data_IF_076590875515
#
_entry.id   IF_076590875515
#
_cell.length_a   1.000
_cell.length_b   1.000
_cell.length_c   1.000
_cell.angle_alpha   90.00
_cell.angle_beta   90.00
_cell.angle_gamma   90.00
#
_symmetry.space_group_name_H-M   'P 1'
#
loop_
_entity.id
_entity.type
_entity.pdbx_description
1 polymer ?
#
# COMPACT_ATOMS: atom_id res chain seq x y z
N UNK A 1 -34.24 -11.78 -3.41
CA UNK A 1 -33.39 -10.67 -3.14
C UNK A 1 -33.21 -10.93 -1.75
N UNK A 2 -33.79 -11.37 -0.46
CA UNK A 2 -33.24 -11.44 0.69
C UNK A 2 -31.97 -12.17 0.61
N UNK A 3 -32.08 -13.26 0.50
CA UNK A 3 -30.99 -14.68 0.77
C UNK A 3 -29.52 -13.79 -0.45
N UNK A 4 -29.89 -13.22 -1.09
CA UNK A 4 -28.80 -12.49 -1.66
C UNK A 4 -28.08 -11.44 -1.06
N UNK A 5 -29.03 -10.80 -0.24
CA UNK A 5 -28.30 -9.32 0.47
C UNK A 5 -27.47 -9.57 1.46
N UNK A 6 -27.70 -10.63 2.30
CA UNK A 6 -27.88 -11.27 3.35
C UNK A 6 -26.14 -11.87 3.10
N UNK A 7 -25.99 -12.84 1.90
CA UNK A 7 -24.66 -12.87 1.34
C UNK A 7 -23.57 -12.02 1.21
N UNK A 8 -24.50 -11.01 0.22
CA UNK A 8 -23.46 -10.23 0.23
C UNK A 8 -22.63 -9.31 1.66
N UNK A 9 -23.66 -9.00 2.86
CA UNK A 9 -23.62 -8.71 4.06
C UNK A 9 -22.00 -9.41 4.39
N UNK A 10 -22.41 -10.90 4.30
CA UNK A 10 -21.23 -11.40 4.99
C UNK A 10 -20.15 -11.77 3.53
N UNK A 11 -19.71 -11.39 2.87
CA UNK A 11 -18.64 -11.19 1.99
C UNK A 11 -18.38 -9.67 1.80
N UNK A 12 -18.60 -8.49 1.97
CA UNK A 12 -18.78 -7.36 2.82
C UNK A 12 -17.59 -7.61 3.76
N UNK A 13 -18.07 -8.33 4.74
CA UNK A 13 -17.74 -8.03 6.17
C UNK A 13 -16.18 -8.90 6.00
N UNK A 14 -15.98 -9.68 5.31
CA UNK A 14 -14.73 -10.46 4.78
C UNK A 14 -13.95 -9.49 3.68
N UNK A 15 -14.44 -8.72 3.26
CA UNK A 15 -13.54 -7.71 1.77
C UNK A 15 -13.73 -8.54 0.61
N UNK A 16 -14.77 -9.51 0.40
CA UNK A 16 -14.35 -10.15 -0.73
C UNK A 16 -15.60 -9.69 -1.85
N UNK A 17 -15.00 -9.01 -2.44
CA UNK A 17 -15.48 -7.63 -3.54
C UNK A 17 -15.73 -8.63 -4.66
N UNK A 18 -14.86 -9.65 -5.36
CA UNK A 18 -15.09 -10.21 -6.60
C UNK A 18 -16.35 -10.52 -6.64
N UNK A 19 -16.24 -11.49 -5.69
CA UNK A 19 -16.92 -12.67 -5.23
C UNK A 19 -18.59 -11.35 -5.25
N UNK A 20 -18.77 -10.53 -4.09
CA UNK A 20 -19.75 -9.68 -3.92
C UNK A 20 -19.94 -8.96 -5.44
N UNK A 21 -19.25 -8.83 -6.43
CA UNK A 21 -19.79 -8.06 -7.72
C UNK A 21 -20.20 -8.89 -8.63
N UNK A 22 -19.59 -10.56 -8.42
CA UNK A 22 -20.18 -11.28 -9.30
C UNK A 22 -21.47 -11.26 -9.23
N UNK A 23 -22.30 -11.45 -7.73
CA UNK A 23 -22.95 -12.02 -7.90
C UNK A 23 -24.31 -10.83 -8.10
N UNK A 24 -23.99 -9.90 -7.93
CA UNK A 24 -24.44 -8.16 -8.03
C UNK A 24 -24.34 -8.06 -9.24
N UNK A 25 -23.99 -8.80 -10.19
CA UNK A 25 -23.75 -8.65 -11.64
C UNK A 25 -24.41 -9.36 -12.46
N UNK A 26 -24.47 -10.86 -11.82
CA UNK A 26 -25.71 -11.83 -12.41
C UNK A 26 -27.12 -11.58 -12.39
N UNK A 27 -27.44 -10.53 -11.07
CA UNK A 27 -29.04 -9.87 -11.25
C UNK A 27 -29.03 -8.43 -11.88
N UNK A 28 -30.09 -8.74 -12.81
CA UNK A 28 -30.55 -7.45 -13.45
C UNK A 28 -30.94 -6.18 -12.99
N UNK A 29 -32.03 -6.38 -11.61
CA UNK A 29 -32.44 -5.58 -10.72
C UNK A 29 -31.57 -5.45 -9.33
N UNK A 30 -30.62 -5.34 -9.74
CA UNK A 30 -29.49 -5.22 -8.01
C UNK A 30 -29.42 -3.42 -8.69
N UNK A 31 -29.36 -3.01 -7.40
CA UNK A 31 -29.47 -1.25 -6.96
C UNK A 31 -27.41 -0.81 -7.95
N UNK A 32 -28.32 -0.16 -8.68
CA UNK A 32 -26.85 0.12 -9.83
C UNK A 32 -25.76 1.09 -8.64
N UNK A 33 -25.53 1.74 -7.77
CA UNK A 33 -25.11 2.15 -6.96
C UNK A 33 -24.35 1.70 -6.12
N UNK A 34 -25.02 0.27 -5.56
CA UNK A 34 -24.47 -0.86 -5.10
C UNK A 34 -23.62 -1.75 -6.11
N UNK A 35 -24.33 -1.79 -7.05
CA UNK A 35 -23.36 -2.40 -8.35
C UNK A 35 -21.94 -2.31 -8.68
N UNK A 36 -22.18 -0.56 -8.83
CA UNK A 36 -21.14 0.24 -9.26
C UNK A 36 -19.67 0.52 -8.07
N UNK A 37 -20.46 0.25 -6.02
CA UNK A 37 -19.30 0.48 -5.43
C UNK A 37 -18.70 -1.08 -5.30
N UNK A 38 -19.47 -1.88 -5.56
CA UNK A 38 -18.87 -3.08 -5.58
C UNK A 38 -17.26 -3.43 -6.57
N UNK A 39 -17.83 -3.14 -7.71
CA UNK A 39 -16.96 -3.19 -9.13
C UNK A 39 -15.99 -2.45 -8.54
N UNK A 40 -16.64 -0.91 -7.98
CA UNK A 40 -14.71 -0.14 -7.82
C UNK A 40 -13.68 -0.75 -6.58
N UNK A 41 -14.59 -1.49 -5.46
CA UNK A 41 -13.73 -1.95 -4.60
C UNK A 41 -13.25 -3.56 -5.19
N UNK A 42 -13.96 -4.18 -5.85
CA UNK A 42 -13.29 -5.02 -6.64
C UNK A 42 -11.68 -4.46 -7.65
N UNK A 43 -11.48 -3.38 -8.22
CA UNK A 43 -10.65 -2.68 -8.96
C UNK A 43 -9.74 -2.30 -7.95
N UNK A 44 -10.06 -1.51 -7.03
CA UNK A 44 -9.12 -1.35 -5.68
C UNK A 44 -8.62 -2.22 -5.28
N UNK A 45 -9.03 -3.76 -4.63
CA UNK A 45 -8.53 -4.85 -4.58
C UNK A 45 -7.56 -5.71 -5.29
N UNK A 46 -7.79 -5.14 -6.77
CA UNK A 46 -6.61 -5.58 -7.75
C UNK A 46 -5.72 -4.30 -7.93
N UNK A 47 -5.52 -3.61 -7.26
CA UNK A 47 -4.59 -2.82 -6.88
C UNK A 47 -4.96 -2.01 -8.65
N UNK A 48 -6.26 -1.29 -9.27
CA UNK A 48 -6.45 -0.78 -10.36
C UNK A 48 -7.09 0.72 -9.88
N UNK A 49 -6.41 1.38 -9.55
CA UNK A 49 -6.88 2.77 -9.06
C UNK A 49 -7.17 3.70 -10.30
N UNK A 50 -6.91 3.27 -11.70
CA UNK A 50 -7.56 4.20 -12.22
C UNK A 50 -8.68 3.69 -13.04
N UNK A 51 -9.57 2.88 -12.52
CA UNK A 51 -10.76 2.70 -12.93
C UNK A 51 -11.47 4.03 -12.43
N UNK A 52 -10.69 4.10 -10.90
CA UNK A 52 -11.80 5.35 -10.13
C UNK A 52 -11.41 6.82 -11.22
N UNK A 53 -10.29 7.20 -11.46
CA UNK A 53 -9.95 8.36 -11.97
C UNK A 53 -11.00 8.32 -13.58
N UNK A 54 -11.47 7.06 -13.91
CA UNK A 54 -12.08 7.16 -15.29
C UNK A 54 -13.42 7.12 -15.32
N UNK A 55 -14.02 6.97 -13.69
CA UNK A 55 -15.46 6.92 -13.50
C UNK A 55 -15.99 8.25 -12.74
N UNK A 56 -15.51 9.29 -13.41
CA UNK A 56 -15.73 10.83 -12.09
C UNK A 56 -16.80 10.60 -12.14
N UNK A 57 -17.98 10.71 -13.19
CA UNK A 57 -19.38 11.05 -13.05
C UNK A 57 -19.87 10.43 -11.93
N UNK A 58 -19.76 8.72 -11.95
CA UNK A 58 -20.16 7.78 -11.05
C UNK A 58 -19.66 8.60 -9.45
N UNK A 59 -19.13 8.69 -9.02
CA UNK A 59 -17.96 9.39 -8.49
C UNK A 59 -18.44 10.18 -7.81
N UNK A 60 -18.77 11.46 -8.22
CA UNK A 60 -19.55 12.82 -8.34
C UNK A 60 -21.31 12.61 -7.56
N UNK A 61 -21.74 11.43 -8.05
CA UNK A 61 -22.93 11.06 -7.50
C UNK A 61 -23.03 10.66 -6.32
N UNK A 62 -22.06 9.88 -6.38
CA UNK A 62 -21.64 8.65 -4.64
C UNK A 62 -21.58 10.14 -3.53
N UNK A 63 -20.47 11.06 -4.23
CA UNK A 63 -20.31 12.43 -3.38
C UNK A 63 -21.54 13.30 -3.04
N UNK A 64 -22.07 13.44 -4.19
CA UNK A 64 -23.57 13.65 -3.49
C UNK A 64 -24.63 13.60 -2.37
N UNK A 65 -24.61 12.40 -2.78
CA UNK A 65 -25.47 11.57 -2.14
C UNK A 65 -24.93 10.95 -0.22
N UNK A 66 -23.98 10.88 -0.53
CA UNK A 66 -23.53 10.39 0.97
C UNK A 66 -22.21 11.64 1.63
N UNK A 67 -21.87 12.65 1.21
CA UNK A 67 -21.01 13.23 1.66
C UNK A 67 -19.95 12.59 1.90
N UNK A 68 -19.34 11.60 0.56
CA UNK A 68 -17.96 11.03 0.49
C UNK A 68 -17.87 10.93 -0.46
N UNK A 69 -15.87 11.17 -0.37
CA UNK A 69 -15.10 11.34 -2.18
C UNK A 69 -14.67 10.17 -1.71
N UNK A 70 -14.68 9.59 -2.98
CA UNK A 70 -13.72 7.93 -3.17
C UNK A 70 -12.33 8.40 -3.16
N UNK A 71 -12.14 9.26 -3.69
CA UNK A 71 -10.54 9.69 -4.08
C UNK A 71 -9.99 10.58 -3.08
N UNK A 72 -9.48 10.39 -2.26
CA UNK A 72 -8.87 11.47 -1.10
C UNK A 72 -7.15 11.96 -2.13
N UNK A 73 -6.80 11.68 -2.96
CA UNK A 73 -5.19 12.02 -2.81
C UNK A 73 -5.42 12.10 -4.91
N UNK A 74 -3.98 12.38 -5.42
CA UNK A 74 -3.38 12.79 -6.58
C UNK A 74 -3.55 11.31 -7.21
N UNK A 75 -2.97 10.76 -8.12
CA UNK A 75 -2.96 9.32 -8.41
C UNK A 75 -2.11 8.61 -8.47
N UNK A 76 -0.57 9.08 -8.04
CA UNK A 76 0.13 8.68 -7.53
C UNK A 76 0.30 7.94 -6.04
N UNK A 77 -0.31 9.11 -5.04
CA UNK A 77 -0.20 9.14 -3.87
C UNK A 77 -1.88 8.19 -3.55
N UNK A 78 -2.55 8.10 -4.25
CA UNK A 78 -3.48 7.04 -4.42
C UNK A 78 -3.52 5.81 -4.66
N UNK A 79 -2.59 5.58 -5.55
CA UNK A 79 -1.99 3.93 -5.41
C UNK A 79 -1.30 3.63 -4.15
N UNK A 80 -0.27 4.91 -3.49
CA UNK A 80 -0.52 4.09 -2.42
C UNK A 80 -1.07 3.96 -1.53
N UNK A 81 -1.88 5.12 -1.47
CA UNK A 81 -2.93 4.72 0.04
C UNK A 81 -3.90 3.70 -0.34
N UNK A 82 -4.38 3.19 -2.10
CA UNK A 82 -4.81 1.73 -1.78
C UNK A 82 -3.89 0.85 -1.50
N UNK A 83 -2.95 1.00 -2.19
CA UNK A 83 -2.19 -0.31 -1.67
C UNK A 83 -2.15 -0.42 -0.09
N UNK A 84 -2.10 0.46 0.66
CA UNK A 84 -2.43 0.14 1.99
C UNK A 84 -3.90 -0.06 2.59
N UNK A 85 -4.24 0.10 2.15
CA UNK A 85 -6.20 0.02 2.08
C UNK A 85 -6.45 -1.40 1.87
N UNK A 86 -5.34 -1.96 1.05
CA UNK A 86 -5.45 -3.65 0.58
C UNK A 86 -4.43 -4.96 1.31
N UNK A 87 -3.36 -3.99 1.90
CA UNK A 87 -2.76 -4.71 3.27
C UNK A 87 -3.71 -4.62 4.75
N UNK A 88 -4.16 -3.55 4.87
CA UNK A 88 -5.42 -3.72 6.31
C UNK A 88 -6.37 -4.46 5.53
N UNK A 89 -6.82 -4.96 4.58
CA UNK A 89 -8.34 -5.70 4.30
C UNK A 89 -7.27 -7.19 4.39
N UNK A 90 -6.17 -7.23 4.25
CA UNK A 90 -5.55 -8.48 4.56
C UNK A 90 -5.31 -9.01 5.84
N UNK A 91 -4.95 -7.77 6.77
CA UNK A 91 -4.64 -8.19 8.25
C UNK A 91 -5.73 -8.64 8.79
N UNK A 92 -6.84 -7.64 8.55
CA UNK A 92 -8.16 -7.63 9.30
C UNK A 92 -8.50 -9.40 8.69
N UNK A 93 -8.34 -9.73 7.50
CA UNK A 93 -9.27 -10.92 7.62
C UNK A 93 -8.02 -12.29 7.61
N UNK A 94 -7.29 -11.80 8.60
CA UNK A 94 -6.00 -12.52 9.17
C UNK A 94 -5.04 -13.36 8.26
N UNK A 95 -4.90 -12.67 6.92
CA UNK A 95 -4.22 -13.11 5.71
C UNK A 95 -2.69 -12.92 6.34
N UNK A 96 -2.17 -13.17 7.50
CA UNK A 96 -0.58 -12.44 7.88
C UNK A 96 0.14 -13.12 7.00
N UNK A 97 0.07 -14.07 5.79
CA UNK A 97 1.34 -14.39 4.76
C UNK A 97 1.36 -13.75 4.10
N UNK A 98 0.15 -13.50 3.31
CA UNK A 98 -0.31 -12.05 2.40
C UNK A 98 0.12 -11.02 2.55
N UNK A 99 -0.46 -10.55 3.87
CA UNK A 99 -0.10 -9.28 4.10
C UNK A 99 1.78 -9.04 4.28
N UNK A 100 2.64 -9.95 4.97
CA UNK A 100 3.80 -9.73 5.20
C UNK A 100 4.77 -9.92 3.77
N UNK A 101 3.95 -10.72 2.52
CA UNK A 101 5.00 -10.83 1.43
C UNK A 101 4.47 -9.28 0.38
N UNK A 102 3.57 -8.82 1.01
CA UNK A 102 2.66 -7.61 0.59
C UNK A 102 3.57 -6.82 0.66
N UNK A 103 4.48 -6.44 1.86
CA UNK A 103 4.73 -5.52 2.35
C UNK A 103 6.29 -4.92 1.30
N UNK A 104 7.29 -5.70 0.70
CA UNK A 104 8.47 -4.91 0.20
C UNK A 104 8.10 -3.96 -0.94
N UNK A 105 6.92 -4.21 -1.57
CA UNK A 105 6.10 -3.29 -2.98
C UNK A 105 6.14 -1.77 -2.45
N UNK A 106 5.57 -1.64 -1.34
CA UNK A 106 5.05 -0.47 -0.16
C UNK A 106 6.26 0.40 0.46
N UNK A 107 7.24 -0.52 0.70
CA UNK A 107 8.57 0.31 1.52
C UNK A 107 9.81 0.37 0.71
N UNK A 108 9.59 -0.11 -0.93
CA UNK A 108 10.29 0.41 -1.80
C UNK A 108 9.78 1.74 -2.25
N UNK A 109 8.63 1.61 -2.53
CA UNK A 109 7.94 3.01 -2.69
C UNK A 109 8.02 4.10 -2.03
N UNK A 110 7.66 3.85 -1.08
CA UNK A 110 7.59 5.29 0.57
C UNK A 110 9.06 5.54 0.62
N UNK A 111 10.43 4.26 0.49
CA UNK A 111 11.67 4.98 0.48
C UNK A 111 12.31 5.62 -0.57
N UNK A 112 11.54 5.29 -2.12
CA UNK A 112 12.32 5.70 -3.16
C UNK A 112 11.39 7.38 -3.27
N UNK A 113 10.46 7.57 -2.67
CA UNK A 113 9.47 8.70 -2.85
C UNK A 113 10.74 9.54 -2.00
N UNK A 114 10.66 9.13 -0.30
CA UNK A 114 11.39 10.04 0.62
C UNK A 114 12.38 10.38 -0.14
N UNK A 115 13.35 9.60 -0.39
CA UNK A 115 14.72 9.67 -1.47
C UNK A 115 14.77 11.06 -2.25
N UNK A 116 13.36 10.80 -3.59
CA UNK A 116 13.42 11.85 -4.40
C UNK A 116 12.95 13.30 -3.69
N UNK A 117 12.53 13.08 -2.42
CA UNK A 117 12.50 14.40 -1.77
C UNK A 117 13.68 15.20 -1.43
N UNK A 118 14.97 14.36 -0.85
CA UNK A 118 15.71 14.61 -0.54
C UNK A 118 16.91 14.91 -1.99
N UNK A 119 16.61 14.31 -2.90
CA UNK A 119 17.34 13.93 -4.31
C UNK A 119 16.33 14.56 -5.41
N UNK A 120 15.80 15.83 -6.07
CA UNK A 120 14.83 15.65 -6.77
C UNK A 120 15.00 14.85 -7.96
N UNK A 121 16.02 14.66 -9.02
CA UNK A 121 16.55 14.47 -9.51
C UNK A 121 17.37 13.03 -9.72
N UNK A 122 16.80 12.42 -9.05
CA UNK A 122 17.27 10.70 -8.00
C UNK A 122 17.14 9.67 -9.17
N UNK A 123 16.55 10.40 -10.23
CA UNK A 123 16.20 9.39 -11.49
C UNK A 123 17.48 9.32 -12.09
N UNK A 124 18.03 10.33 -12.38
CA UNK A 124 19.46 10.72 -13.27
C UNK A 124 21.00 9.87 -12.42
N UNK A 125 20.96 9.14 -11.41
CA UNK A 125 21.59 7.80 -11.06
C UNK A 125 21.17 7.18 -10.80
N UNK A 126 20.36 6.50 -11.15
CA UNK A 126 19.85 5.33 -11.37
C UNK A 126 19.77 4.42 -12.88
N UNK A 127 20.49 3.34 -13.12
CA UNK A 127 20.48 2.77 -14.33
C UNK A 127 19.37 2.02 -13.93
N UNK A 128 18.32 2.25 -15.21
CA UNK A 128 17.01 1.41 -15.60
C UNK A 128 17.34 -0.25 -15.96
N UNK A 129 17.38 -1.26 -15.69
CA UNK A 129 17.65 -2.44 -16.06
C UNK A 129 16.63 -3.11 -17.51
N UNK A 130 15.55 -2.45 -17.50
CA UNK A 130 14.46 -2.56 -18.75
C UNK A 130 14.02 -3.72 -18.74
N UNK A 131 14.59 -4.90 -18.01
CA UNK A 131 13.92 -6.29 -17.77
C UNK A 131 14.11 -6.67 -16.50
N UNK A 132 13.52 -8.18 -16.16
CA UNK A 132 13.57 -9.05 -14.25
C UNK A 132 15.11 -8.39 -14.20
N UNK A 133 15.79 -7.89 -14.18
CA UNK A 133 17.00 -7.19 -13.50
C UNK A 133 16.58 -5.79 -12.30
N UNK A 134 17.34 -6.06 -11.02
CA UNK A 134 16.83 -4.58 -10.67
C UNK A 134 17.99 -3.60 -10.96
N UNK A 135 17.63 -2.38 -11.09
CA UNK A 135 18.06 -0.88 -11.54
C UNK A 135 19.26 -0.92 -10.49
N UNK A 136 19.88 -0.46 -11.34
CA UNK A 136 21.46 -0.40 -10.27
C UNK A 136 21.78 0.83 -10.15
N UNK A 137 22.54 1.68 -8.96
CA UNK A 137 23.11 2.64 -8.72
C UNK A 137 24.23 3.45 -10.24
N UNK A 138 24.40 4.53 -10.27
CA UNK A 138 25.47 5.37 -11.14
C UNK A 138 25.94 5.75 -10.12
N UNK A 139 26.99 4.97 -9.43
CA UNK A 139 28.32 5.48 -8.41
C UNK A 139 29.16 6.60 -8.87
N UNK A 140 29.49 6.65 -10.37
CA UNK A 140 30.42 7.79 -10.74
C UNK A 140 30.05 9.16 -10.71
N UNK A 141 28.49 8.80 -10.94
CA UNK A 141 27.21 10.38 -11.33
C UNK A 141 27.07 10.88 -9.99
N UNK A 142 27.49 10.17 -9.08
CA UNK A 142 26.40 10.05 -7.47
C UNK A 142 27.72 10.63 -6.89
N UNK A 143 29.42 9.93 -7.29
CA UNK A 143 30.30 10.94 -6.53
C UNK A 143 30.82 12.21 -6.95
N UNK A 144 30.18 12.61 -8.50
CA UNK A 144 30.55 13.96 -9.39
C UNK A 144 29.43 15.07 -8.80
N UNK A 145 28.23 14.52 -8.36
CA UNK A 145 26.97 15.27 -7.79
C UNK A 145 27.37 16.54 -6.61
N UNK A 146 26.85 17.26 -6.48
CA UNK A 146 26.81 17.83 -5.41
C UNK A 146 26.08 17.80 -3.68
N UNK A 147 25.63 16.31 -4.12
CA UNK A 147 24.40 15.89 -3.41
C UNK A 147 25.68 15.51 -1.79
N UNK A 148 25.56 16.12 -0.96
CA UNK A 148 26.02 15.70 0.51
C UNK A 148 25.76 14.07 0.82
N UNK A 149 24.45 13.66 0.97
CA UNK A 149 24.33 12.18 1.11
C UNK A 149 25.00 11.45 0.42
N UNK A 150 25.04 11.72 -0.85
CA UNK A 150 25.69 10.54 -1.68
C UNK A 150 27.24 10.17 -1.17
N UNK A 151 28.07 11.54 -1.09
CA UNK A 151 29.39 11.48 -0.66
C UNK A 151 29.32 10.55 0.82
N UNK A 152 28.43 10.70 1.84
CA UNK A 152 28.93 10.09 2.73
C UNK A 152 28.10 9.06 2.75
N UNK A 153 27.06 8.54 1.59
CA UNK A 153 26.69 7.08 1.59
C UNK A 153 27.63 6.16 1.08
N UNK A 154 28.74 6.95 0.12
CA UNK A 154 29.40 6.33 -0.86
C UNK A 154 31.10 5.85 0.14
N UNK A 155 31.32 6.50 1.16
CA UNK A 155 32.55 6.28 1.94
C UNK A 155 32.87 4.72 2.33
N UNK A 156 31.34 3.99 2.22
CA UNK A 156 31.76 2.48 2.26
C UNK A 156 31.61 1.71 0.69
N UNK A 157 32.22 0.66 0.39
CA UNK A 157 31.70 -0.28 -0.87
C UNK A 157 30.10 -0.82 -0.56
N UNK A 158 29.14 -0.17 -1.41
CA UNK A 158 28.15 -0.72 -1.66
C UNK A 158 27.49 -1.42 -2.64
N UNK A 159 26.20 -2.40 -2.52
CA UNK A 159 25.62 -3.19 -3.45
C UNK A 159 25.22 -2.52 -4.49
N UNK A 160 25.50 -2.72 -6.22
CA UNK A 160 24.85 -1.45 -6.77
C UNK A 160 23.67 -1.38 -7.08
N UNK A 161 23.00 -2.81 -6.43
CA UNK A 161 21.30 -3.02 -6.93
C UNK A 161 20.29 -1.98 -5.66
N UNK A 162 19.71 -1.34 -6.48
CA UNK A 162 18.88 -0.04 -5.60
C UNK A 162 17.24 -1.09 -5.42
N UNK A 163 17.74 -1.08 -4.31
CA UNK A 163 16.80 -2.00 -3.01
C UNK A 163 15.97 -1.57 -1.95
N UNK A 164 14.97 -1.93 -1.72
CA UNK A 164 14.32 -1.06 -0.55
C UNK A 164 15.51 -0.98 1.08
N UNK A 165 16.65 -2.14 0.55
CA UNK A 165 17.55 -1.76 1.83
C UNK A 165 18.94 -1.05 1.43
N UNK A 166 18.82 -0.34 -0.12
CA UNK A 166 20.02 0.47 -0.77
C UNK A 166 19.45 2.24 -0.36
N UNK A 167 17.86 2.21 -0.21
CA UNK A 167 17.16 3.52 -0.13
C UNK A 167 17.16 3.42 1.39
N UNK A 168 16.86 2.32 1.84
CA UNK A 168 16.96 2.84 3.57
C UNK A 168 18.23 3.27 4.48
N UNK A 169 19.57 2.65 3.34
CA UNK A 169 21.14 2.68 4.21
C UNK A 169 20.89 4.35 3.26
N UNK A 170 20.67 4.90 2.45
CA UNK A 170 21.16 5.83 1.34
C UNK A 170 20.20 6.93 2.42
N UNK A 171 18.62 6.76 2.70
CA UNK A 171 18.25 7.90 3.52
C UNK A 171 18.90 7.79 5.15
N UNK A 172 19.88 7.23 5.79
CA UNK A 172 20.36 7.42 6.71
C UNK A 172 21.12 8.98 7.12
N UNK A 173 21.25 9.49 5.95
CA UNK A 173 22.27 10.36 5.56
C UNK A 173 21.43 11.54 5.24
N UNK A 174 20.59 11.29 4.78
CA UNK A 174 19.31 12.29 4.95
C UNK A 174 19.11 13.63 5.52
N UNK A 175 18.25 14.38 5.39
CA UNK A 175 17.77 15.75 6.28
C UNK A 175 16.95 15.12 6.82
N UNK A 176 15.93 14.25 6.64
CA UNK A 176 15.15 13.75 7.18
C UNK A 176 15.06 13.74 9.36
N UNK A 177 13.86 14.04 9.41
CA UNK A 177 14.11 13.98 11.11
C UNK A 177 14.29 12.39 11.95
N UNK A 178 14.81 12.16 12.74
CA UNK A 178 15.65 10.90 13.38
C UNK A 178 13.97 10.23 13.32
N UNK A 179 13.15 10.43 13.91
CA UNK A 179 12.19 9.37 14.53
C UNK A 179 11.45 9.10 12.66
N UNK A 180 11.74 9.42 11.95
CA UNK A 180 11.91 9.10 10.28
C UNK A 180 12.84 8.18 10.18
N UNK A 181 14.10 8.47 10.36
CA UNK A 181 15.28 7.36 10.03
C UNK A 181 14.91 5.97 10.62
N UNK A 182 14.41 6.31 12.24
CA UNK A 182 14.23 5.10 12.84
C UNK A 182 13.10 4.19 12.24
N UNK A 183 12.11 4.85 12.00
CA UNK A 183 10.74 4.16 11.36
C UNK A 183 11.25 3.35 9.93
N UNK A 184 11.83 3.99 9.10
CA UNK A 184 13.09 3.29 8.08
C UNK A 184 13.64 2.08 8.14
N UNK A 185 14.24 2.75 9.53
CA UNK A 185 15.07 1.12 10.02
C UNK A 185 14.50 0.12 10.12
N UNK A 186 13.38 0.24 11.11
CA UNK A 186 12.40 -0.53 12.02
C UNK A 186 11.85 -1.71 10.60
N UNK A 187 11.22 -0.42 9.53
CA UNK A 187 10.81 -1.35 8.50
C UNK A 187 11.47 -2.27 7.93
N UNK A 188 12.61 -1.74 7.78
CA UNK A 188 13.64 -2.12 6.76
C UNK A 188 14.47 -3.79 7.64
N UNK A 189 14.24 -3.52 9.09
CA UNK A 189 14.61 -4.88 9.69
C UNK A 189 13.42 -6.15 9.83
N UNK A 190 12.50 -5.48 9.68
CA UNK A 190 11.36 -6.49 9.52
C UNK A 190 11.02 -7.36 8.25
N UNK A 191 11.42 -6.16 6.83
CA UNK A 191 11.43 -6.88 5.87
C UNK A 191 12.64 -8.06 5.64
N UNK A 192 13.91 -7.76 6.48
CA UNK A 192 14.97 -8.45 6.58
C UNK A 192 14.55 -9.81 7.14
N UNK A 193 14.11 -9.41 8.56
CA UNK A 193 14.10 -10.80 9.44
C UNK A 193 12.57 -11.65 9.27
N UNK A 194 12.27 -11.11 8.31
CA UNK A 194 10.27 -11.75 8.31
C UNK A 194 9.57 -11.55 7.18
N UNK A 195 9.87 -10.96 6.52
CA UNK A 195 9.19 -11.30 4.68
C UNK A 195 10.56 -11.70 3.97
N UNK A 196 11.53 -11.97 4.04
CA UNK A 196 12.50 -12.14 3.04
C UNK A 196 12.71 -13.89 3.16
N UNK A 197 12.77 -14.41 4.54
CA UNK A 197 13.00 -15.80 5.11
C UNK A 197 11.11 -16.41 4.55
N UNK A 198 10.24 -15.74 5.04
CA UNK A 198 8.77 -16.05 4.11
C UNK A 198 8.09 -16.06 2.49
N UNK A 199 9.02 -15.37 2.16
CA UNK A 199 9.16 -15.08 0.61
C UNK A 199 10.34 -16.66 -0.29
N UNK A 200 10.82 -16.65 0.25
CA UNK A 200 11.77 -17.88 -0.14
C UNK A 200 11.90 -19.35 0.73
N UNK A 201 10.73 -19.47 2.01
CA UNK A 201 10.54 -20.69 2.62
C UNK A 201 9.15 -20.66 2.92
N UNK A 202 8.93 -22.44 2.44
CA UNK A 202 7.43 -22.63 3.44
C UNK A 202 7.63 -23.22 4.52
N UNK A 203 6.94 -22.38 5.25
CA UNK A 203 7.02 -22.57 7.10
C UNK A 203 5.61 -22.16 7.60
N UNK A 204 4.69 -22.83 8.23
CA UNK A 204 3.58 -22.45 9.15
C UNK A 204 4.29 -20.87 9.83
N UNK A 205 3.20 -20.05 9.36
CA UNK A 205 3.27 -18.75 10.11
C UNK A 205 1.65 -18.17 9.98
N UNK A 206 1.59 -17.03 11.05
CA UNK A 206 0.54 -16.69 11.66
C UNK A 206 0.84 -15.23 12.53
N UNK A 207 0.09 -14.99 13.15
CA UNK A 207 0.00 -13.45 14.17
C UNK A 207 0.72 -14.11 14.94
N UNK A 208 0.61 -15.35 15.59
CA UNK A 208 1.78 -15.16 16.95
C UNK A 208 3.04 -15.62 16.43
N UNK A 209 3.27 -16.15 15.36
CA UNK A 209 4.69 -16.45 15.42
C UNK A 209 5.46 -15.40 14.43
N UNK A 210 4.29 -14.37 13.95
CA UNK A 210 4.89 -13.03 13.49
C UNK A 210 5.25 -12.10 15.12
N UNK A 211 4.43 -12.20 16.33
CA UNK A 211 4.83 -11.48 17.32
C UNK A 211 6.16 -11.80 17.77
N UNK A 212 6.69 -13.67 17.68
CA UNK A 212 7.35 -14.23 18.32
C UNK A 212 9.10 -13.75 18.08
N UNK A 213 8.66 -13.47 16.44
CA UNK A 213 9.86 -13.09 15.52
C UNK A 213 10.43 -11.56 15.42
N UNK A 214 9.72 -10.50 15.98
CA UNK A 214 9.73 -9.01 15.61
C UNK A 214 9.13 -8.64 17.00
N UNK A 215 8.24 -9.42 17.90
CA UNK A 215 7.55 -8.37 19.29
C UNK A 215 6.43 -7.54 18.92
N UNK A 216 5.92 -7.68 17.47
CA UNK A 216 4.77 -6.68 17.08
C UNK A 216 3.84 -7.28 16.33
N UNK A 217 3.05 -6.95 16.82
CA UNK A 217 1.45 -7.42 15.30
C UNK A 217 1.67 -7.04 14.30
N UNK A 218 1.08 -7.17 13.41
CA UNK A 218 0.78 -6.96 12.11
C UNK A 218 0.24 -5.70 11.85
N UNK A 219 -0.74 -5.35 13.28
CA UNK A 219 -1.02 -4.19 12.68
C UNK A 219 -0.61 -2.83 13.10
N UNK A 220 0.69 -3.15 14.33
CA UNK A 220 1.70 -2.58 14.72
C UNK A 220 2.25 -2.04 13.40
N UNK A 221 2.93 -3.10 12.82
CA UNK A 221 3.47 -2.86 11.62
C UNK A 221 2.70 -2.15 10.25
N UNK A 222 1.44 -2.11 10.14
CA UNK A 222 0.66 -1.24 9.46
C UNK A 222 0.70 0.01 9.31
N UNK A 223 0.41 0.38 11.39
CA UNK A 223 0.60 1.82 11.37
C UNK A 223 1.84 2.59 11.26
N UNK A 224 3.02 1.91 11.46
CA UNK A 224 4.87 2.36 10.91
C UNK A 224 4.43 2.31 9.51
N UNK A 225 3.76 1.58 8.46
CA UNK A 225 3.83 2.03 7.04
C UNK A 225 3.03 3.20 6.96
N UNK A 226 1.60 3.08 7.73
CA UNK A 226 0.92 4.37 7.19
C UNK A 226 1.23 5.78 7.57
N UNK A 227 1.82 5.66 9.25
CA UNK A 227 2.63 7.01 9.38
C UNK A 227 3.92 7.49 8.53
N UNK A 228 4.58 6.34 7.89
CA UNK A 228 5.59 6.90 6.46
C UNK A 228 4.77 7.18 5.74
N UNK A 229 3.69 6.49 5.18
CA UNK A 229 3.01 7.16 3.90
C UNK A 229 2.37 8.56 4.30
N UNK A 230 2.02 8.78 5.37
CA UNK A 230 1.56 10.09 5.83
C UNK A 230 2.46 11.55 6.02
N UNK A 231 3.69 11.02 6.02
CA UNK A 231 4.76 11.73 6.00
C UNK A 231 5.41 12.12 5.08
N UNK A 232 5.12 10.77 3.96
CA UNK A 232 5.27 11.23 2.19
C UNK A 232 4.65 11.91 1.83
N UNK A 233 3.23 12.45 2.37
CA UNK A 233 2.32 13.16 1.74
C UNK A 233 1.24 12.27 1.53
N UNK A 234 1.00 11.06 1.96
CA UNK A 234 -0.25 10.44 1.34
C UNK A 234 -1.43 10.88 2.20
N UNK A 235 -2.53 11.00 2.51
CA UNK A 235 -3.59 10.87 2.95
C UNK A 235 -4.35 9.40 3.33
N UNK A 236 -4.73 9.30 4.60
CA UNK A 236 -4.92 7.93 4.87
C UNK A 236 -6.05 8.39 5.97
N UNK A 237 -7.06 7.71 6.45
CA UNK A 237 -7.88 7.95 7.47
C UNK A 237 -7.11 6.71 8.15
N UNK A 238 -6.58 7.28 9.55
CA UNK A 238 -6.38 6.06 10.32
C UNK A 238 -7.45 5.62 11.29
N UNK A 239 -8.50 6.48 11.74
CA UNK A 239 -9.88 6.36 12.38
C UNK A 239 -10.63 5.48 11.90
N UNK A 240 -11.22 5.69 10.91
CA UNK A 240 -12.09 4.55 9.57
C UNK A 240 -11.78 4.09 8.53
N UNK A 241 -11.52 2.96 8.72
CA UNK A 241 -11.28 2.55 7.37
C UNK A 241 -12.00 2.25 6.14
N UNK A 242 -11.51 2.93 4.83
CA UNK A 242 -12.24 3.51 3.84
C UNK A 242 -13.01 2.27 3.55
N UNK A 243 -12.51 0.79 3.46
CA UNK A 243 -13.66 -0.24 3.09
C UNK A 243 -14.39 -0.31 3.66
N UNK A 244 -14.79 -0.40 5.41
CA UNK A 244 -15.86 -0.55 6.04
C UNK A 244 -16.96 0.65 5.84
N UNK A 245 -16.68 1.92 5.16
CA UNK A 245 -16.73 3.74 5.09
C UNK A 245 -18.08 2.67 3.94
N UNK A 246 -17.31 2.14 2.86
CA UNK A 246 -18.43 1.76 1.79
C UNK A 246 -19.17 0.98 2.05
N UNK A 247 -18.51 -0.32 2.18
CA UNK A 247 -19.73 -1.55 3.05
C UNK A 247 -20.72 -0.80 3.69
N UNK A 248 -20.71 0.14 4.56
CA UNK A 248 -22.05 0.85 5.15
C UNK A 248 -22.62 1.47 4.47
N UNK A 249 -22.56 1.84 3.04
CA UNK A 249 -23.14 2.98 2.06
C UNK A 249 -23.81 1.45 1.00
N UNK A 250 -23.05 0.36 0.91
CA UNK A 250 -23.93 -0.23 -0.10
C UNK A 250 -24.46 -1.24 1.22
N UNK A 251 -24.96 -1.33 2.12
CA UNK A 251 -25.47 -1.94 3.11
C UNK A 251 -26.61 -1.13 3.35
N UNK A 252 -26.86 -0.23 3.36
CA UNK A 252 -27.67 0.54 3.68
C UNK A 252 -28.83 1.06 2.24
N UNK A 253 -27.71 1.40 0.83
CA UNK A 253 -28.51 0.77 -0.15
C UNK A 253 -29.77 -0.70 -0.55
N UNK A 254 -29.20 -1.30 0.33
CA UNK A 254 -29.37 -2.75 0.07
C UNK A 254 -30.73 -3.18 1.35
N UNK A 255 -30.83 -2.37 1.74
CA UNK A 255 -32.07 -2.11 2.90
C UNK A 255 -33.30 -1.71 2.59
N UNK A 256 -32.92 -0.35 1.55
CA UNK A 256 -33.99 0.41 0.93
C UNK A 256 -35.03 -0.37 -0.27
#
# INVERSE_FOLDING_TARGET
MQEIYETIDILLDVYAYNHAWKIAEQHADFPSTSRYLLEMLKERRELNVDFLFAHQSENKVIWRQYDFDLITNHRQEEQLANYIMDLEAKIRNGNIIDFVRSVSPILYRLFYRLAKREIPNLEEFIHDAKNDQYDTWLFTEMKQSDYSIFHKYLVIRRDAKVTSRSLAELLQYSQLPDHIKNLITELRQFEKSVRNPLAHLIKPFDEEELHRTTNFSSQAFLDKIIDLAIYAGVKYDTKAFYFDKINEIIKHELRQ
#
